data_IF_553559601523
#
_entry.id   IF_553559601523
#
_cell.length_a   1.000
_cell.length_b   1.000
_cell.length_c   1.000
_cell.angle_alpha   90.00
_cell.angle_beta   90.00
_cell.angle_gamma   90.00
#
_symmetry.space_group_name_H-M   'P 1'
#
loop_
_entity.id
_entity.type
_entity.pdbx_description
1 polymer ?
#
# COMPACT_ATOMS: atom_id res chain seq x y z
N UNK A 1 12.75 -18.63 -3.99
CA UNK A 1 11.93 -17.97 -2.86
C UNK A 1 11.89 -16.59 -2.93
N UNK A 2 11.07 -15.97 -3.32
CA UNK A 2 10.83 -14.24 -3.15
C UNK A 2 10.87 -13.75 -1.76
N UNK A 3 11.67 -12.54 -1.15
CA UNK A 3 12.34 -12.57 -0.20
C UNK A 3 11.15 -11.92 0.17
N UNK A 4 9.97 -11.81 0.70
CA UNK A 4 8.82 -11.70 1.39
C UNK A 4 9.06 -10.53 2.58
N UNK A 5 9.50 -9.52 2.49
CA UNK A 5 9.23 -8.53 3.87
C UNK A 5 8.39 -8.09 4.42
N UNK A 6 7.93 -8.12 5.71
CA UNK A 6 7.13 -7.98 6.64
C UNK A 6 7.40 -6.46 7.66
N UNK A 7 6.83 -5.92 7.58
CA UNK A 7 7.00 -4.60 8.77
C UNK A 7 6.29 -4.91 9.79
N UNK A 8 7.16 -3.46 10.74
CA UNK A 8 6.23 -3.74 11.86
C UNK A 8 5.50 -2.39 12.46
N UNK A 9 5.31 -1.70 11.22
CA UNK A 9 4.71 -0.27 10.79
C UNK A 9 4.74 0.14 9.52
N UNK A 10 3.15 0.89 9.51
CA UNK A 10 2.88 1.73 7.92
C UNK A 10 4.00 2.48 7.77
N UNK A 11 4.35 3.68 8.44
CA UNK A 11 4.82 4.54 8.37
C UNK A 11 5.93 4.91 7.41
N UNK A 12 6.75 3.46 7.33
CA UNK A 12 7.90 3.18 6.88
C UNK A 12 7.38 3.27 5.21
N UNK A 13 6.56 2.37 4.62
CA UNK A 13 6.03 1.99 3.58
C UNK A 13 4.83 3.28 3.21
N UNK A 14 4.64 3.91 3.68
CA UNK A 14 3.45 5.28 3.25
C UNK A 14 4.88 6.34 2.90
N UNK A 15 5.63 6.23 3.56
CA UNK A 15 6.99 7.28 3.32
C UNK A 15 7.34 7.08 1.59
N UNK A 16 7.83 5.62 1.48
CA UNK A 16 8.39 5.24 0.52
C UNK A 16 7.69 5.56 -0.82
N UNK A 17 6.15 5.24 -0.73
CA UNK A 17 5.54 5.45 -1.74
C UNK A 17 4.64 6.43 -1.91
N UNK A 18 4.64 7.33 -1.17
CA UNK A 18 3.95 9.03 -1.27
C UNK A 18 4.64 9.97 -0.74
N UNK A 19 6.22 9.49 -0.37
CA UNK A 19 7.52 10.61 0.19
C UNK A 19 7.92 10.57 -1.77
N UNK A 20 9.19 11.62 -1.75
CA UNK A 20 10.31 11.45 -2.41
C UNK A 20 11.33 11.10 -1.51
N UNK A 21 11.52 9.67 -1.52
CA UNK A 21 12.78 9.10 -0.93
C UNK A 21 14.13 9.38 -1.72
N UNK A 22 14.89 10.13 -1.13
CA UNK A 22 16.11 10.51 -1.61
C UNK A 22 17.05 9.65 -2.90
N UNK A 23 16.26 8.07 -2.81
CA UNK A 23 16.64 7.05 -3.44
C UNK A 23 15.66 6.69 -4.38
N UNK A 24 14.53 7.25 -4.59
CA UNK A 24 13.66 7.09 -5.77
C UNK A 24 12.88 8.53 -6.01
N UNK A 25 13.80 8.92 -6.74
CA UNK A 25 13.56 10.51 -7.75
C UNK A 25 12.44 10.22 -8.33
N UNK A 26 11.73 9.32 -8.55
CA UNK A 26 10.27 9.22 -9.56
C UNK A 26 9.29 10.24 -8.35
N UNK A 27 8.30 10.30 -9.29
CA UNK A 27 6.84 11.43 -9.17
C UNK A 27 6.38 10.54 -7.59
N UNK A 28 6.07 11.08 -6.80
CA UNK A 28 5.37 10.53 -5.63
C UNK A 28 4.06 9.77 -6.53
N UNK A 29 3.73 8.44 -5.57
CA UNK A 29 2.82 7.22 -5.96
C UNK A 29 1.64 8.36 -5.26
N UNK A 30 0.66 7.82 -6.05
CA UNK A 30 -1.04 8.03 -5.96
C UNK A 30 -1.76 7.34 -5.16
N UNK A 31 -2.89 7.70 -4.34
CA UNK A 31 -3.67 7.26 -3.56
C UNK A 31 -4.27 7.15 -4.78
N UNK A 32 -5.44 5.53 -5.50
CA UNK A 32 -5.70 5.68 -5.90
C UNK A 32 -7.22 4.64 -5.18
N UNK A 33 -7.10 4.22 -4.15
CA UNK A 33 -8.45 3.46 -3.22
C UNK A 33 -7.48 2.96 -1.89
N UNK A 34 -8.68 2.38 -1.09
CA UNK A 34 -8.52 2.15 0.47
C UNK A 34 -9.92 1.81 0.63
N UNK A 35 -9.72 1.44 1.99
CA UNK A 35 -10.89 1.72 2.83
C UNK A 35 -11.07 2.27 4.27
N UNK A 36 -9.21 3.21 3.87
CA UNK A 36 -9.09 4.21 5.16
C UNK A 36 -9.72 5.58 4.64
N UNK A 37 -9.96 6.42 5.45
CA UNK A 37 -10.58 7.85 5.48
C UNK A 37 -9.25 9.02 4.91
N UNK A 38 -8.03 8.88 5.24
CA UNK A 38 -6.60 9.32 5.33
C UNK A 38 -6.53 9.40 3.52
N UNK A 39 -5.74 10.89 3.41
CA UNK A 39 -5.28 10.71 2.40
C UNK A 39 -4.27 11.48 1.88
N UNK A 40 -3.27 11.58 3.31
CA UNK A 40 -1.56 12.16 3.25
C UNK A 40 -1.28 10.74 3.98
N UNK A 41 0.07 10.86 4.31
CA UNK A 41 0.83 10.20 4.53
C UNK A 41 1.17 10.11 6.62
N UNK A 42 0.78 11.31 7.18
CA UNK A 42 0.29 11.12 8.31
C UNK A 42 -1.16 10.92 9.26
N UNK A 43 -2.58 10.98 7.77
CA UNK A 43 -3.57 10.63 8.43
C UNK A 43 -3.24 9.27 8.09
N UNK A 44 -2.72 8.55 7.46
CA UNK A 44 -2.74 6.91 6.96
C UNK A 44 -2.18 6.69 7.80
N UNK A 45 -0.75 6.77 8.07
CA UNK A 45 -0.06 6.39 9.39
C UNK A 45 -0.56 6.25 10.85
N UNK A 46 -1.75 6.98 11.30
CA UNK A 46 -2.52 7.18 12.47
C UNK A 46 -3.52 6.36 12.10
N UNK A 47 -4.67 6.22 11.51
CA UNK A 47 -5.43 5.07 11.06
C UNK A 47 -4.66 3.79 11.35
N UNK A 48 -4.11 3.69 10.33
CA UNK A 48 -3.33 1.99 10.50
C UNK A 48 -2.61 1.92 11.68
N UNK A 49 -2.03 2.73 12.78
CA UNK A 49 -1.74 2.83 14.31
C UNK A 49 -3.12 2.44 15.21
N UNK A 50 -3.73 2.85 14.58
CA UNK A 50 -5.50 2.84 15.74
C UNK A 50 -5.36 1.28 14.71
N UNK A 51 -5.30 0.42 14.03
CA UNK A 51 -5.94 -0.70 13.65
C UNK A 51 -4.46 -1.39 14.50
N UNK A 52 -3.91 -1.66 14.29
CA UNK A 52 -2.60 -2.02 14.43
C UNK A 52 -3.35 -2.70 15.81
N UNK A 53 -3.06 -1.49 16.71
CA UNK A 53 -3.66 -1.47 17.96
C UNK A 53 -4.76 -1.93 18.84
N UNK A 54 -5.31 -2.69 17.47
CA UNK A 54 -6.63 -3.67 17.82
C UNK A 54 -5.67 -5.23 18.17
N UNK A 55 -4.94 -5.21 17.25
CA UNK A 55 -4.62 -6.90 17.08
C UNK A 55 -2.82 -6.80 17.70
N UNK A 56 -2.85 -6.77 18.82
CA UNK A 56 -1.31 -6.77 19.81
C UNK A 56 -0.45 -7.87 19.62
N UNK A 57 -1.13 -9.14 19.31
CA UNK A 57 -0.28 -10.37 18.79
C UNK A 57 0.18 -10.24 17.53
N UNK A 58 -0.16 -9.85 16.78
CA UNK A 58 0.30 -9.56 15.17
C UNK A 58 1.35 -8.82 15.27
N UNK A 59 3.41 -9.60 15.61
CA UNK A 59 4.18 -8.66 15.58
C UNK A 59 4.36 -7.82 14.19
N UNK A 60 4.30 -8.14 13.07
CA UNK A 60 4.53 -7.62 11.70
C UNK A 60 3.18 -7.69 10.60
N UNK A 61 2.25 -6.74 11.51
CA UNK A 61 1.09 -6.18 10.68
C UNK A 61 1.18 -5.71 9.10
N UNK A 62 2.18 -5.33 8.93
CA UNK A 62 2.24 -4.79 7.47
C UNK A 62 2.63 -5.83 6.59
N UNK A 63 1.88 -6.00 5.42
CA UNK A 63 2.13 -6.78 4.27
C UNK A 63 1.96 -5.80 2.73
N UNK A 64 3.23 -5.35 1.81
CA UNK A 64 3.20 -4.48 0.74
C UNK A 64 3.82 -5.43 -0.08
N UNK A 65 2.44 -5.30 -1.32
CA UNK A 65 2.61 -6.11 -2.49
C UNK A 65 2.50 -5.17 -3.65
N UNK A 66 4.11 -4.87 -4.68
CA UNK A 66 3.69 -4.41 -5.99
C UNK A 66 3.04 -5.00 -6.92
N UNK A 67 2.69 -4.36 -7.28
CA UNK A 67 2.02 -4.82 -9.10
C UNK A 67 2.38 -3.88 -10.04
N UNK A 68 2.77 -4.84 -11.20
CA UNK A 68 3.46 -4.01 -12.14
C UNK A 68 2.79 -4.70 -13.61
N UNK A 69 2.93 -3.43 -14.19
CA UNK A 69 2.69 -3.74 -15.74
C UNK A 69 3.67 -4.40 -17.18
N UNK A 70 3.35 -5.07 -18.06
CA UNK A 70 4.70 -5.12 -18.71
C UNK A 70 4.95 -3.95 -19.17
N UNK A 71 5.93 -4.23 -19.95
CA UNK A 71 6.60 -2.26 -20.68
C UNK A 71 5.95 -2.23 -21.76
N UNK A 72 5.78 -0.73 -21.52
CA UNK A 72 5.28 -0.02 -22.74
C UNK A 72 3.45 0.18 -22.35
N UNK A 73 2.80 -0.83 -21.37
CA UNK A 73 1.43 -0.74 -20.87
C UNK A 73 1.46 0.55 -20.14
N UNK A 74 -0.28 1.31 -19.99
CA UNK A 74 -0.32 2.23 -18.90
C UNK A 74 -1.86 1.67 -18.62
N UNK A 75 -2.33 1.99 -17.29
CA UNK A 75 -3.58 2.20 -16.57
C UNK A 75 -4.21 3.42 -16.26
N UNK A 76 -5.53 3.63 -16.66
CA UNK A 76 -6.10 4.28 -16.11
C UNK A 76 -5.94 4.24 -14.35
N UNK A 77 -6.56 5.42 -13.64
CA UNK A 77 -6.45 5.09 -12.41
C UNK A 77 -7.39 4.33 -11.49
N UNK A 78 -9.13 4.57 -12.75
CA UNK A 78 -10.24 3.78 -12.56
C UNK A 78 -9.43 2.03 -12.72
N UNK A 79 -9.04 1.67 -13.72
CA UNK A 79 -8.33 0.49 -14.04
C UNK A 79 -7.94 -0.18 -12.95
N UNK A 80 -6.97 0.18 -12.35
CA UNK A 80 -6.03 0.23 -11.53
C UNK A 80 -7.05 -0.08 -10.16
N UNK A 81 -7.51 0.51 -9.88
CA UNK A 81 -8.94 -0.13 -8.75
C UNK A 81 -9.30 -0.91 -9.06
N UNK A 82 -9.89 -1.35 -10.20
CA UNK A 82 -10.63 -2.37 -10.61
C UNK A 82 -9.84 -3.29 -10.13
N UNK A 83 -8.66 -4.19 -10.83
CA UNK A 83 -7.68 -4.92 -10.45
C UNK A 83 -7.36 -4.56 -9.05
N UNK A 84 -6.98 -4.24 -8.83
CA UNK A 84 -6.85 -4.10 -6.94
C UNK A 84 -7.76 -4.99 -6.45
N UNK A 85 -8.87 -4.40 -6.53
CA UNK A 85 -10.30 -4.81 -5.76
C UNK A 85 -10.28 -6.37 -5.70
N UNK A 86 -10.29 -6.62 -7.69
CA UNK A 86 -10.84 -8.24 -7.99
C UNK A 86 -9.45 -8.99 -7.16
N UNK A 87 -7.99 -8.35 -7.54
CA UNK A 87 -7.06 -9.36 -6.32
C UNK A 87 -7.13 -9.46 -4.67
N UNK A 88 -8.01 -8.52 -4.32
CA UNK A 88 -8.22 -8.79 -2.61
C UNK A 88 -9.10 -9.57 -3.02
N UNK A 89 -10.56 -9.74 -3.64
CA UNK A 89 -11.18 -10.73 -3.14
C UNK A 89 -11.04 -12.26 -3.45
N UNK A 90 -9.83 -12.04 -4.11
CA UNK A 90 -9.26 -13.90 -4.63
C UNK A 90 -8.42 -13.95 -3.02
N UNK A 91 -8.06 -12.80 -2.26
CA UNK A 91 -7.02 -13.26 -1.02
C UNK A 91 -7.46 -13.46 0.58
N UNK A 92 -7.49 -14.51 1.28
CA UNK A 92 -8.07 -14.21 2.25
C UNK A 92 -7.65 -13.12 3.23
N UNK A 93 -7.10 -12.33 2.31
CA UNK A 93 -6.08 -11.43 3.65
C UNK A 93 -7.68 -9.87 3.03
N UNK A 94 -8.09 -9.78 4.14
CA UNK A 94 -9.08 -8.50 4.24
C UNK A 94 -7.62 -7.24 4.31
N UNK A 95 -7.99 -6.58 2.99
CA UNK A 95 -7.33 -5.85 2.56
C UNK A 95 -7.10 -4.45 3.04
N UNK A 96 -5.67 -4.47 3.64
CA UNK A 96 -5.69 -2.55 4.30
C UNK A 96 -4.73 -2.58 3.35
N UNK A 97 -5.42 -1.32 2.29
CA UNK A 97 -4.63 -0.64 1.54
C UNK A 97 -3.83 -1.00 0.07
N UNK A 98 -4.04 -0.01 -0.64
CA UNK A 98 -3.84 0.20 -1.87
C UNK A 98 -3.00 1.18 -2.82
N UNK A 99 -1.45 1.62 -2.24
CA UNK A 99 -0.67 2.52 -2.76
C UNK A 99 -0.26 2.07 -3.84
N UNK A 100 -0.35 2.75 -4.88
CA UNK A 100 0.42 2.40 -6.65
C UNK A 100 1.74 3.03 -6.52
N UNK A 101 2.59 2.16 -6.65
CA UNK A 101 4.30 2.79 -6.59
C UNK A 101 3.88 3.04 -8.58
N UNK A 102 4.51 3.77 -8.81
CA UNK A 102 5.44 4.39 -10.30
C UNK A 102 5.95 3.24 -10.64
#
# INVERSE_FOLDING_TARGET
>A
MNRIKRGSGFQGVLRYVFGRDPDHQDSPGVLIGGNLSGTDVRQLSREFAAVRALRPDIGKPVWHNSLRLPAGETLSPERWKTLCDEQFRMSVVEADDMVRCA
#
